data_IF_178095248309
#
_entry.id   IF_178095248309
#
_cell.length_a   1.000
_cell.length_b   1.000
_cell.length_c   1.000
_cell.angle_alpha   90.00
_cell.angle_beta   90.00
_cell.angle_gamma   90.00
#
_symmetry.space_group_name_H-M   'P 1'
#
loop_
_entity.id
_entity.type
_entity.pdbx_description
1 polymer ?
#
# COMPACT_ATOMS: atom_id res chain seq x y z
N UNK A 1 4.39 -18.17 -8.55
CA UNK A 1 3.09 -17.72 -7.64
C UNK A 1 3.05 -19.41 -7.13
N UNK A 2 2.06 -18.85 -6.15
CA UNK A 2 2.51 -20.20 -5.43
C UNK A 2 0.41 -21.02 -5.34
N UNK A 3 0.04 -22.23 -5.70
CA UNK A 3 -1.21 -22.53 -5.39
C UNK A 3 -1.53 -22.73 -3.81
N UNK A 4 -3.17 -22.63 -4.35
CA UNK A 4 -3.66 -22.25 -2.74
C UNK A 4 -3.91 -23.45 -1.57
N UNK A 5 -3.68 -23.27 -0.39
CA UNK A 5 -2.98 -24.11 0.41
C UNK A 5 -4.29 -24.19 1.82
N UNK A 6 -5.29 -23.23 1.63
CA UNK A 6 -6.35 -22.42 2.39
C UNK A 6 -7.34 -21.75 1.30
N UNK A 7 -8.54 -22.29 2.00
CA UNK A 7 -10.03 -21.82 1.87
C UNK A 7 -10.62 -21.30 2.83
N UNK A 8 -11.31 -20.29 2.79
CA UNK A 8 -12.51 -19.07 3.81
C UNK A 8 -13.89 -19.28 2.72
N UNK A 9 -14.67 -19.46 4.07
CA UNK A 9 -15.85 -18.67 3.63
C UNK A 9 -15.85 -17.23 4.67
N UNK A 10 -16.65 -15.95 3.74
CA UNK A 10 -16.53 -14.96 4.35
C UNK A 10 -18.31 -14.54 3.52
N UNK A 11 -19.18 -14.19 5.22
CA UNK A 11 -20.65 -13.59 5.20
C UNK A 11 -20.96 -12.72 6.12
N UNK A 12 -22.15 -12.13 5.89
CA UNK A 12 -23.06 -11.42 7.12
C UNK A 12 -24.14 -12.04 6.89
N UNK A 13 -24.28 -12.43 8.44
CA UNK A 13 -25.71 -13.26 7.95
C UNK A 13 -26.75 -12.94 9.91
N UNK A 14 -27.67 -13.36 9.31
CA UNK A 14 -28.78 -13.05 11.14
C UNK A 14 -28.31 -14.13 11.91
N UNK A 15 -28.51 -14.66 12.97
CA UNK A 15 -28.15 -15.54 14.52
C UNK A 15 -29.41 -14.98 15.02
N UNK A 16 -29.75 -15.99 15.59
CA UNK A 16 -31.04 -16.42 16.42
C UNK A 16 -30.22 -16.19 17.41
N UNK A 17 -29.26 -16.82 18.06
CA UNK A 17 -28.02 -16.47 19.08
C UNK A 17 -26.81 -15.52 18.41
N UNK A 18 -26.71 -14.43 19.79
CA UNK A 18 -25.76 -13.65 19.64
C UNK A 18 -24.31 -14.73 20.15
N UNK A 19 -23.43 -14.78 19.29
CA UNK A 19 -21.93 -15.64 19.50
C UNK A 19 -20.98 -14.58 19.93
N UNK A 20 -19.75 -15.12 21.04
CA UNK A 20 -18.98 -14.33 21.42
C UNK A 20 -18.13 -13.93 20.49
N UNK A 21 -17.86 -12.53 20.33
CA UNK A 21 -17.05 -12.11 18.75
C UNK A 21 -15.40 -12.23 19.12
N UNK A 22 -14.59 -12.68 18.32
CA UNK A 22 -13.56 -12.39 18.66
C UNK A 22 -13.01 -13.52 17.22
N UNK A 23 -11.63 -13.43 17.51
CA UNK A 23 -10.53 -14.34 16.91
C UNK A 23 -10.72 -16.00 17.18
N UNK A 24 -10.36 -16.86 16.58
CA UNK A 24 -10.95 -18.50 16.79
C UNK A 24 -9.56 -19.16 15.96
N UNK A 25 -9.62 -20.82 16.46
CA UNK A 25 -9.02 -21.51 15.69
C UNK A 25 -9.56 -22.00 14.45
N UNK A 26 -9.12 -21.23 13.51
CA UNK A 26 -9.59 -21.35 11.92
C UNK A 26 -10.65 -20.18 11.25
N UNK A 27 -10.42 -18.60 12.12
CA UNK A 27 -11.32 -17.64 12.13
C UNK A 27 -11.72 -16.70 12.74
N UNK A 28 -12.52 -16.07 12.11
CA UNK A 28 -13.06 -14.50 13.58
C UNK A 28 -14.85 -14.47 12.91
N UNK A 29 -15.51 -14.11 14.09
CA UNK A 29 -16.64 -13.92 14.23
C UNK A 29 -16.83 -12.46 14.57
N UNK A 30 -17.48 -11.63 13.99
CA UNK A 30 -17.34 -10.13 14.68
C UNK A 30 -18.97 -9.27 14.00
N UNK A 31 -19.51 -8.13 14.71
CA UNK A 31 -20.33 -7.54 14.54
C UNK A 31 -20.11 -6.84 12.95
N UNK A 32 -21.41 -6.83 12.08
CA UNK A 32 -21.56 -6.51 10.93
C UNK A 32 -23.05 -5.42 11.10
N UNK A 33 -23.01 -4.35 9.88
CA UNK A 33 -23.98 -3.20 9.86
C UNK A 33 -25.68 -4.17 10.09
N UNK A 34 -26.51 -3.30 10.77
CA UNK A 34 -27.82 -3.66 11.11
C UNK A 34 -28.01 -4.60 11.89
N UNK A 35 -26.96 -4.59 12.82
CA UNK A 35 -27.65 -6.32 13.50
C UNK A 35 -26.73 -7.72 13.14
N UNK A 36 -26.20 -7.35 12.08
CA UNK A 36 -25.92 -8.92 11.01
C UNK A 36 -24.58 -9.16 11.87
N UNK A 37 -23.93 -10.64 12.00
CA UNK A 37 -22.83 -11.41 12.29
C UNK A 37 -21.91 -11.08 10.74
N UNK A 38 -20.72 -10.62 11.15
CA UNK A 38 -19.99 -11.17 9.96
C UNK A 38 -19.20 -12.54 10.79
N UNK A 39 -18.42 -13.49 9.75
CA UNK A 39 -17.97 -14.27 10.03
C UNK A 39 -17.13 -15.03 8.40
N UNK A 40 -15.64 -15.25 9.26
CA UNK A 40 -14.38 -16.09 8.11
C UNK A 40 -14.06 -16.52 8.74
N UNK A 41 -14.31 -17.83 8.09
CA UNK A 41 -13.71 -18.96 8.81
C UNK A 41 -13.50 -19.97 7.44
N UNK A 42 -12.02 -20.78 8.19
CA UNK A 42 -11.70 -21.48 6.79
C UNK A 42 -12.53 -23.03 6.51
N UNK A 43 -12.70 -23.43 5.42
CA UNK A 43 -13.17 -24.65 5.40
C UNK A 43 -12.44 -25.40 4.40
N UNK A 44 -12.56 -26.50 4.57
CA UNK A 44 -11.85 -28.04 4.17
C UNK A 44 -11.57 -28.11 3.10
N UNK A 45 -12.15 -27.12 1.79
CA UNK A 45 -12.50 -28.29 0.22
C UNK A 45 -12.02 -27.06 0.12
N UNK A 46 -10.22 -27.00 -1.07
CA UNK A 46 -9.69 -26.27 -1.74
C UNK A 46 -10.45 -26.26 -3.05
N UNK A 47 -11.03 -27.26 -3.37
CA UNK A 47 -11.46 -27.43 -4.96
C UNK A 47 -13.05 -27.15 -5.29
N UNK A 48 -13.83 -26.90 -4.66
CA UNK A 48 -15.13 -26.83 -4.39
C UNK A 48 -15.73 -25.41 -5.45
N UNK A 49 -15.96 -26.27 -6.42
CA UNK A 49 -16.12 -25.05 -7.90
C UNK A 49 -18.10 -24.18 -7.52
N UNK A 50 -18.52 -24.55 -6.87
CA UNK A 50 -19.44 -24.40 -6.36
C UNK A 50 -19.56 -23.04 -5.66
N UNK A 51 -21.08 -21.87 -5.79
CA UNK A 51 -20.92 -20.93 -4.59
C UNK A 51 -21.11 -21.75 -3.78
N UNK A 52 -20.78 -20.57 -2.66
CA UNK A 52 -20.65 -20.90 -1.25
C UNK A 52 -22.38 -20.77 -0.78
N UNK A 53 -22.77 -21.63 0.23
CA UNK A 53 -24.31 -21.83 0.68
C UNK A 53 -24.32 -21.43 2.22
N UNK A 54 -25.44 -21.43 2.33
CA UNK A 54 -25.65 -20.74 3.61
C UNK A 54 -25.08 -22.34 5.15
N UNK A 55 -25.63 -23.11 4.35
CA UNK A 55 -25.22 -24.97 4.89
C UNK A 55 -23.55 -24.93 4.89
N UNK A 56 -22.88 -24.31 4.06
CA UNK A 56 -21.47 -24.23 4.26
C UNK A 56 -21.18 -23.21 5.66
N UNK A 57 -21.43 -22.16 5.69
CA UNK A 57 -21.55 -21.42 6.73
C UNK A 57 -21.43 -21.93 8.10
N UNK A 58 -22.80 -22.69 8.13
CA UNK A 58 -23.26 -23.73 9.14
C UNK A 58 -22.32 -24.36 9.40
N UNK A 59 -21.89 -25.00 8.93
CA UNK A 59 -20.74 -26.43 8.55
C UNK A 59 -19.46 -25.45 9.29
N UNK A 60 -19.25 -24.72 8.89
CA UNK A 60 -18.02 -23.96 9.35
C UNK A 60 -18.27 -23.37 10.62
N UNK A 61 -19.09 -23.14 10.95
CA UNK A 61 -19.48 -22.47 12.71
C UNK A 61 -19.15 -23.85 13.38
N UNK A 62 -20.04 -25.05 13.04
CA UNK A 62 -20.39 -26.02 13.91
C UNK A 62 -18.84 -26.68 14.20
N UNK A 63 -17.76 -26.80 12.87
CA UNK A 63 -16.75 -27.00 13.36
C UNK A 63 -15.76 -26.26 14.04
N UNK A 64 -15.79 -25.01 14.29
CA UNK A 64 -14.95 -24.16 14.71
C UNK A 64 -15.57 -23.71 16.42
N UNK A 65 -16.70 -23.70 16.49
CA UNK A 65 -17.34 -23.62 17.99
C UNK A 65 -18.50 -24.73 18.11
N UNK A 66 -18.68 -25.60 17.30
CA UNK A 66 -19.63 -26.63 18.12
C UNK A 66 -21.37 -25.99 17.62
N UNK A 67 -21.40 -25.21 17.24
CA UNK A 67 -22.78 -24.79 16.61
C UNK A 67 -22.91 -23.32 16.41
N UNK A 68 -24.22 -23.77 15.41
CA UNK A 68 -24.36 -22.64 14.15
C UNK A 68 -25.11 -21.42 14.50
N UNK A 69 -25.35 -21.32 15.86
CA UNK A 69 -26.17 -20.19 16.17
C UNK A 69 -27.64 -19.46 15.79
N UNK A 70 -27.87 -20.56 15.15
CA UNK A 70 -29.10 -20.57 14.14
C UNK A 70 -28.96 -19.76 12.88
N UNK A 71 -27.64 -19.39 12.48
CA UNK A 71 -27.55 -18.76 11.27
C UNK A 71 -28.36 -18.57 10.39
N UNK A 72 -28.80 -17.71 9.80
CA UNK A 72 -29.94 -17.39 8.73
C UNK A 72 -29.92 -16.28 7.70
N UNK A 73 -30.85 -15.98 7.13
CA UNK A 73 -31.05 -14.85 6.80
C UNK A 73 -29.46 -14.38 5.65
N UNK A 74 -28.92 -14.95 4.96
CA UNK A 74 -27.45 -14.03 4.36
C UNK A 74 -27.94 -12.78 3.59
N UNK A 75 -27.26 -11.88 4.51
CA UNK A 75 -26.75 -10.42 3.38
C UNK A 75 -26.27 -11.04 1.94
N UNK A 76 -25.08 -11.56 2.43
CA UNK A 76 -24.31 -12.24 1.53
C UNK A 76 -23.15 -13.33 1.47
N UNK A 77 -22.56 -14.16 1.05
CA UNK A 77 -21.73 -15.11 1.26
C UNK A 77 -20.73 -14.71 -0.19
N UNK A 78 -19.49 -15.70 0.17
CA UNK A 78 -18.18 -15.36 -0.77
C UNK A 78 -16.99 -16.25 0.23
N UNK A 79 -16.39 -17.11 -0.67
CA UNK A 79 -15.04 -17.41 -0.52
C UNK A 79 -13.89 -17.03 -1.27
N UNK A 80 -13.09 -17.37 -0.25
CA UNK A 80 -11.49 -17.03 -1.25
C UNK A 80 -10.64 -17.86 -0.54
N UNK A 81 -9.36 -17.33 -1.31
CA UNK A 81 -8.26 -18.59 -0.87
C UNK A 81 -7.00 -17.80 -0.32
N UNK A 82 -5.70 -18.56 -0.26
CA UNK A 82 -4.70 -17.91 -0.53
C UNK A 82 -3.35 -18.06 -1.32
N UNK A 83 -4.49 -17.83 -2.25
CA UNK A 83 -3.02 -17.81 -3.59
C UNK A 83 -2.94 -16.84 -3.89
N UNK A 84 -1.31 -16.78 -4.60
CA UNK A 84 -0.51 -16.11 -4.11
C UNK A 84 0.44 -15.92 -5.28
N UNK A 85 -0.09 -15.06 -6.34
CA UNK A 85 -0.02 -14.87 -8.06
C UNK A 85 0.37 -13.47 -8.66
N UNK A 86 1.40 -13.09 -8.92
CA UNK A 86 2.00 -11.76 -9.86
C UNK A 86 2.34 -11.87 -10.82
N UNK A 87 1.51 -11.00 -12.22
CA UNK A 87 2.16 -11.19 -13.26
C UNK A 87 3.47 -10.65 -13.33
N UNK A 88 3.96 -11.64 -14.42
CA UNK A 88 5.42 -11.36 -15.21
C UNK A 88 5.68 -10.01 -15.45
N UNK A 89 4.97 -9.30 -15.98
CA UNK A 89 5.26 -7.86 -16.60
C UNK A 89 3.97 -7.31 -16.63
N UNK A 90 3.73 -5.97 -16.17
CA UNK A 90 2.76 -4.86 -15.78
C UNK A 90 2.90 -4.11 -17.26
N UNK A 91 3.22 -4.37 -18.14
CA UNK A 91 3.21 -3.45 -19.49
C UNK A 91 3.91 -4.49 -20.64
N UNK A 92 2.99 -4.65 -21.68
CA UNK A 92 3.04 -5.20 -22.78
C UNK A 92 2.78 -4.39 -23.68
N UNK A 93 3.68 -3.30 -24.33
CA UNK A 93 3.12 -2.27 -25.28
C UNK A 93 2.13 -1.43 -24.53
N UNK A 94 1.45 -1.47 -25.59
CA UNK A 94 0.33 -0.29 -25.07
C UNK A 94 -0.90 -1.24 -23.97
N UNK A 95 -0.66 -2.08 -23.44
CA UNK A 95 -1.44 -2.89 -22.55
C UNK A 95 -0.95 -2.92 -21.36
N UNK A 96 -1.33 -2.51 -20.07
CA UNK A 96 -0.75 -2.70 -18.80
C UNK A 96 -1.47 -2.74 -17.55
N UNK A 97 -1.59 -3.71 -16.65
CA UNK A 97 -2.34 -4.48 -15.87
C UNK A 97 -2.06 -3.52 -14.42
N UNK A 98 -2.43 -3.33 -13.71
CA UNK A 98 -2.80 -2.55 -12.55
C UNK A 98 -3.54 -3.55 -11.18
N UNK A 99 -3.40 -3.29 -10.01
CA UNK A 99 -4.43 -4.16 -9.20
C UNK A 99 -4.54 -5.18 -9.21
N UNK A 100 -5.47 -6.08 -8.80
CA UNK A 100 -5.58 -7.58 -8.44
C UNK A 100 -5.58 -8.42 -10.02
N UNK A 101 -5.78 -7.88 -10.97
CA UNK A 101 -5.06 -8.08 -12.52
C UNK A 101 -3.49 -8.20 -12.60
N UNK A 102 -2.82 -7.11 -11.44
CA UNK A 102 -0.80 -7.53 -11.63
C UNK A 102 -1.01 -8.42 -10.67
N UNK A 103 -1.50 -8.78 -9.91
CA UNK A 103 -1.38 -9.19 -8.34
C UNK A 103 -2.56 -9.70 -7.55
N UNK A 104 -2.25 -11.19 -6.99
CA UNK A 104 -3.53 -11.17 -6.01
C UNK A 104 -2.59 -12.20 -4.73
N UNK A 105 -3.36 -12.26 -3.74
CA UNK A 105 -2.76 -12.50 -2.56
C UNK A 105 -3.74 -12.88 -1.53
N UNK A 106 -3.49 -13.39 -0.43
CA UNK A 106 -4.19 -13.70 0.73
C UNK A 106 -4.70 -12.09 0.94
N UNK A 107 -6.33 -12.12 2.21
CA UNK A 107 -6.39 -10.56 2.33
C UNK A 107 -5.69 -10.50 4.16
N UNK A 108 -4.85 -10.80 4.17
CA UNK A 108 -4.20 -10.69 5.47
C UNK A 108 -3.40 -9.67 5.43
N UNK A 109 -3.94 -8.62 6.39
CA UNK A 109 -3.74 -7.00 7.04
C UNK A 109 -4.11 -5.98 6.13
N UNK A 110 -5.29 -6.38 5.14
CA UNK A 110 -6.18 -5.36 4.35
C UNK A 110 -5.33 -4.54 3.17
N UNK A 111 -4.45 -5.58 2.99
CA UNK A 111 -3.25 -4.80 2.02
C UNK A 111 -3.63 -4.76 0.43
N UNK A 112 -4.60 -5.64 -0.19
CA UNK A 112 -4.88 -5.65 -2.05
C UNK A 112 -5.50 -4.69 -2.32
N UNK A 113 -6.68 -4.09 -1.90
CA UNK A 113 -7.35 -2.56 -2.18
C UNK A 113 -6.03 -1.52 -2.10
N UNK A 114 -5.02 -1.42 -0.94
CA UNK A 114 -3.60 -0.23 -1.05
C UNK A 114 -3.27 -0.58 -2.18
N UNK A 115 -2.75 -1.56 -2.35
CA UNK A 115 -1.56 -1.96 -3.65
C UNK A 115 -2.35 -1.35 -4.80
N UNK A 116 -3.35 -1.60 -5.06
CA UNK A 116 -3.96 -1.59 -6.50
C UNK A 116 -4.33 -0.25 -6.54
N UNK A 117 -4.75 1.05 -5.51
CA UNK A 117 -4.65 1.94 -5.49
C UNK A 117 -3.75 2.69 -5.83
N UNK A 118 -2.74 2.53 -5.04
CA UNK A 118 -1.34 3.06 -5.41
C UNK A 118 -0.46 2.52 -6.66
N UNK A 119 -1.01 1.75 -7.36
CA UNK A 119 -0.62 1.27 -8.55
C UNK A 119 -1.37 2.23 -9.70
N UNK A 120 -3.04 2.48 -9.43
CA UNK A 120 -3.55 3.76 -9.93
C UNK A 120 -3.16 5.11 -10.25
N UNK A 121 -2.37 5.25 -8.96
CA UNK A 121 -1.89 6.81 -8.44
C UNK A 121 -0.54 7.08 -9.58
N UNK A 122 0.40 5.73 -9.33
CA UNK A 122 1.49 6.13 -9.79
C UNK A 122 1.38 5.70 -11.41
N UNK A 123 0.38 4.94 -11.61
CA UNK A 123 0.62 4.87 -13.40
C UNK A 123 -0.17 6.16 -14.11
N UNK A 124 -1.35 6.49 -13.40
CA UNK A 124 -2.16 7.57 -13.77
C UNK A 124 -1.29 8.96 -14.67
N UNK A 125 -0.42 9.59 -13.57
CA UNK A 125 0.11 10.78 -14.32
C UNK A 125 1.41 10.28 -15.11
N UNK A 126 1.88 9.10 -15.08
CA UNK A 126 2.79 8.68 -16.32
C UNK A 126 1.90 8.34 -17.33
N UNK A 127 1.26 7.81 -17.55
CA UNK A 127 0.36 7.32 -18.80
C UNK A 127 0.09 8.71 -19.39
N UNK A 128 -0.50 9.52 -18.66
CA UNK A 128 -1.22 11.20 -18.98
C UNK A 128 -0.06 11.94 -19.85
N UNK A 129 1.06 11.86 -19.34
CA UNK A 129 2.04 12.93 -19.80
C UNK A 129 2.81 12.12 -20.86
N UNK A 130 2.83 10.80 -21.12
CA UNK A 130 2.99 9.84 -22.61
C UNK A 130 1.86 10.02 -23.45
N UNK A 131 0.29 10.03 -22.89
CA UNK A 131 -0.57 10.06 -23.96
C UNK A 131 -0.33 11.58 -24.32
N UNK A 132 -0.02 12.51 -23.65
CA UNK A 132 -0.01 13.87 -23.93
C UNK A 132 1.43 14.60 -24.62
N UNK A 133 2.11 13.41 -24.90
CA UNK A 133 3.65 13.99 -25.56
C UNK A 133 4.58 14.34 -24.88
N UNK A 134 4.33 14.85 -23.50
CA UNK A 134 5.18 15.12 -22.62
C UNK A 134 6.29 14.89 -22.18
N UNK A 135 5.86 13.57 -22.38
CA UNK A 135 7.23 12.27 -22.07
C UNK A 135 7.73 11.02 -22.62
N UNK A 136 8.34 10.82 -23.03
CA UNK A 136 8.81 9.74 -23.75
C UNK A 136 7.97 8.61 -23.42
N UNK A 137 7.86 7.11 -23.94
CA UNK A 137 7.40 6.35 -23.87
C UNK A 137 8.37 5.36 -22.45
N UNK A 138 8.92 5.80 -22.44
CA UNK A 138 10.19 4.94 -21.74
C UNK A 138 9.54 5.05 -19.46
N UNK A 139 8.94 6.65 -19.89
CA UNK A 139 8.55 6.85 -18.76
C UNK A 139 7.79 5.67 -17.98
N UNK A 140 7.17 5.06 -19.21
CA UNK A 140 6.31 4.08 -18.17
C UNK A 140 6.51 3.00 -18.25
N UNK A 141 7.97 2.39 -18.46
CA UNK A 141 9.17 1.34 -17.60
C UNK A 141 8.85 1.39 -16.74
N UNK A 142 8.99 2.61 -16.01
CA UNK A 142 9.58 2.81 -14.30
C UNK A 142 7.77 2.47 -14.45
N UNK A 143 6.94 2.15 -14.42
CA UNK A 143 5.60 1.46 -14.01
C UNK A 143 5.77 0.21 -13.09
N UNK A 144 6.37 -0.72 -14.07
CA UNK A 144 6.78 -1.67 -13.80
C UNK A 144 7.96 -1.46 -12.53
N UNK A 145 9.23 -1.34 -12.62
CA UNK A 145 10.32 -1.06 -12.09
C UNK A 145 9.99 -0.41 -10.31
N UNK A 146 9.16 0.29 -10.18
CA UNK A 146 8.34 1.17 -9.24
C UNK A 146 7.33 -0.32 -8.48
N UNK A 147 6.62 -0.73 -8.97
CA UNK A 147 5.51 -1.20 -8.44
C UNK A 147 5.31 -2.58 -8.28
N UNK A 148 6.44 -3.58 -9.47
CA UNK A 148 6.53 -4.90 -9.59
C UNK A 148 7.24 -5.42 -7.79
N UNK A 149 8.06 -4.32 -7.66
CA UNK A 149 8.81 -5.02 -6.42
C UNK A 149 8.14 -4.65 -5.18
N UNK A 150 7.02 -3.66 -5.03
CA UNK A 150 6.16 -3.36 -4.18
C UNK A 150 5.10 -4.83 -3.79
N UNK A 151 4.45 -4.91 -4.76
CA UNK A 151 3.73 -5.91 -4.97
C UNK A 151 4.17 -7.45 -4.16
N UNK A 152 5.90 -7.94 -4.90
CA UNK A 152 6.32 -9.26 -4.58
C UNK A 152 6.51 -9.20 -3.24
N UNK A 153 6.57 -8.26 -2.71
CA UNK A 153 7.13 -7.85 -0.63
C UNK A 153 5.80 -7.96 -0.41
N UNK A 154 4.65 -7.70 -0.73
CA UNK A 154 3.14 -7.45 -0.02
C UNK A 154 2.70 -9.25 -0.34
N UNK A 155 2.93 -9.83 -1.67
CA UNK A 155 2.93 -11.52 -1.45
C UNK A 155 3.87 -12.18 -0.69
N UNK A 156 4.98 -11.73 -0.97
CA UNK A 156 6.10 -12.58 0.96
C UNK A 156 5.37 -12.27 2.28
N UNK A 157 4.93 -11.00 2.17
CA UNK A 157 4.48 -10.78 3.72
C UNK A 157 3.32 -11.40 3.64
N UNK A 158 2.34 -11.37 2.88
CA UNK A 158 0.89 -12.16 3.65
C UNK A 158 1.35 -13.53 3.37
N UNK A 159 2.05 -14.46 2.48
CA UNK A 159 2.66 -15.71 2.87
C UNK A 159 2.81 -16.03 4.54
N UNK A 160 3.66 -14.99 4.52
CA UNK A 160 4.54 -15.01 5.99
C UNK A 160 3.48 -14.97 7.33
N UNK A 161 2.30 -13.74 6.96
CA UNK A 161 1.44 -13.80 8.23
C UNK A 161 0.23 -14.88 7.91
N UNK A 162 0.03 -15.79 6.92
CA UNK A 162 -0.58 -17.13 6.72
C UNK A 162 0.11 -18.13 7.69
N UNK A 163 1.32 -18.45 7.19
CA UNK A 163 2.52 -19.23 7.60
C UNK A 163 1.93 -19.30 9.68
N UNK A 164 2.17 -17.58 9.84
CA UNK A 164 1.92 -17.66 11.55
C UNK A 164 0.87 -17.98 12.04
N UNK A 165 -0.18 -17.51 11.04
CA UNK A 165 -1.47 -17.64 11.02
C UNK A 165 -1.84 -19.66 11.88
N UNK A 166 -1.23 -20.23 11.48
CA UNK A 166 -1.20 -21.80 11.99
C UNK A 166 -1.59 -22.13 13.14
N UNK A 167 -2.63 -23.35 13.86
CA UNK A 167 -2.87 -23.72 15.09
C UNK A 167 -2.10 -24.41 15.89
N UNK A 168 -0.71 -25.34 15.16
CA UNK A 168 -0.28 -26.38 15.72
C UNK A 168 0.66 -26.01 17.09
N UNK A 169 1.22 -26.55 17.85
CA UNK A 169 2.60 -25.90 19.10
C UNK A 169 3.41 -25.39 18.30
N UNK A 170 4.06 -25.63 17.24
CA UNK A 170 5.25 -25.22 16.66
C UNK A 170 5.08 -23.68 16.98
N UNK A 171 4.34 -23.45 15.73
CA UNK A 171 3.44 -22.12 15.45
C UNK A 171 2.99 -21.33 16.65
N UNK A 172 2.23 -22.07 17.66
CA UNK A 172 2.01 -20.62 18.53
C UNK A 172 3.63 -20.62 20.07
N UNK A 173 4.32 -21.32 19.75
CA UNK A 173 5.48 -21.25 20.23
C UNK A 173 5.87 -20.20 19.40
N UNK A 174 6.06 -20.19 18.09
CA UNK A 174 6.99 -19.00 17.28
C UNK A 174 6.19 -17.90 17.48
N UNK A 175 4.71 -17.49 17.67
CA UNK A 175 3.94 -16.17 17.55
C UNK A 175 4.27 -15.97 19.09
N UNK A 176 4.75 -16.94 19.95
CA UNK A 176 5.15 -16.05 21.39
C UNK A 176 6.61 -15.00 21.26
N UNK A 177 7.29 -15.85 20.76
CA UNK A 177 8.50 -14.94 20.40
C UNK A 177 8.33 -13.44 19.20
N UNK A 178 7.48 -14.14 18.45
CA UNK A 178 7.58 -12.98 17.77
C UNK A 178 6.65 -11.89 18.29
N UNK A 179 5.50 -12.09 19.27
CA UNK A 179 5.14 -10.98 20.05
C UNK A 179 6.25 -10.20 21.06
N UNK A 180 7.13 -11.43 21.78
CA UNK A 180 8.35 -10.38 22.48
C UNK A 180 9.31 -9.62 21.41
N UNK A 181 9.38 -9.78 20.15
CA UNK A 181 10.20 -8.95 19.35
C UNK A 181 8.75 -8.01 18.59
N UNK A 182 7.66 -7.92 19.02
CA UNK A 182 6.90 -6.72 18.65
C UNK A 182 6.60 -6.09 19.45
N UNK A 183 7.22 -6.35 20.89
CA UNK A 183 6.80 -5.34 22.10
C UNK A 183 8.37 -4.30 21.61
N UNK A 184 9.44 -4.63 21.54
CA UNK A 184 9.95 -3.73 20.87
C UNK A 184 10.04 -2.46 19.58
N UNK A 185 10.34 -0.79 20.05
CA UNK A 185 9.64 -0.33 19.21
C UNK A 185 10.39 -0.15 17.86
N UNK A 186 11.46 -0.45 17.05
CA UNK A 186 12.13 -0.87 15.89
C UNK A 186 11.23 -1.31 14.70
N UNK A 187 11.29 -2.83 15.54
CA UNK A 187 10.75 -3.54 14.92
C UNK A 187 9.14 -3.64 14.70
N UNK A 188 8.35 -2.97 15.43
CA UNK A 188 6.82 -2.92 15.74
C UNK A 188 6.79 -1.77 14.80
N UNK A 189 7.75 -0.66 14.87
CA UNK A 189 7.63 0.14 13.49
C UNK A 189 7.95 0.17 12.34
N UNK A 190 8.88 -0.98 11.84
CA UNK A 190 8.72 -1.54 10.52
C UNK A 190 8.01 -2.13 9.80
N UNK A 191 7.22 -2.93 10.59
CA UNK A 191 5.94 -4.45 10.40
C UNK A 191 4.96 -3.35 10.17
N UNK A 192 4.73 -1.66 11.14
CA UNK A 192 3.20 -1.49 10.98
C UNK A 192 3.68 -0.41 9.66
N UNK A 193 4.82 -0.07 8.96
CA UNK A 193 5.23 0.59 8.14
C UNK A 193 5.52 -0.42 7.19
N UNK A 194 5.53 -1.52 6.67
CA UNK A 194 5.61 -2.19 6.01
C UNK A 194 3.96 -3.10 5.55
N UNK A 195 3.18 -3.10 6.55
CA UNK A 195 1.65 -3.27 6.63
C UNK A 195 1.10 -2.10 5.89
N UNK A 196 0.89 -1.03 6.36
CA UNK A 196 0.63 0.95 5.46
C UNK A 196 1.02 0.69 4.45
N UNK A 197 2.49 0.08 4.10
CA UNK A 197 2.61 0.71 2.32
C UNK A 197 3.82 1.91 3.00
N UNK A 198 3.81 2.54 4.03
CA UNK A 198 4.83 4.20 4.36
C UNK A 198 6.02 3.84 4.45
N UNK A 199 6.75 2.01 4.46
CA UNK A 199 8.14 1.77 4.29
C UNK A 199 8.50 2.07 2.42
N UNK A 200 7.72 2.07 1.53
CA UNK A 200 8.15 1.72 0.35
C UNK A 200 8.83 2.93 -0.15
N UNK A 201 10.01 2.88 -0.83
CA UNK A 201 10.96 3.23 -1.48
C UNK A 201 11.18 2.89 -2.66
N UNK A 202 11.23 3.81 -3.78
CA UNK A 202 11.39 3.60 -5.45
C UNK A 202 12.91 3.52 -5.38
N UNK A 203 13.74 2.48 -6.22
CA UNK A 203 15.08 2.53 -6.19
C UNK A 203 15.47 3.75 -7.31
N UNK A 204 15.76 4.93 -6.96
CA UNK A 204 15.94 6.63 -7.81
C UNK A 204 17.35 6.37 -7.95
N UNK A 205 18.32 5.01 -7.18
CA UNK A 205 19.71 5.75 -7.12
C UNK A 205 20.35 6.01 -6.01
N UNK A 206 21.37 6.59 -5.05
CA UNK A 206 22.21 6.85 -4.33
C UNK A 206 21.69 8.26 -3.92
N UNK A 207 21.63 8.99 -2.87
CA UNK A 207 21.60 9.92 -1.88
C UNK A 207 21.04 10.25 -1.01
N UNK A 208 19.93 11.20 -0.88
CA UNK A 208 19.33 11.99 0.18
C UNK A 208 18.46 10.37 0.88
N UNK A 209 17.97 10.07 2.03
CA UNK A 209 17.00 9.19 2.20
C UNK A 209 15.80 9.28 1.90
N UNK A 210 15.05 10.45 1.97
CA UNK A 210 13.93 10.89 1.24
C UNK A 210 13.58 10.50 0.15
N UNK A 211 14.93 10.37 -0.92
CA UNK A 211 14.94 10.27 -2.44
C UNK A 211 13.99 8.68 -2.71
N UNK A 212 12.74 8.84 -3.46
CA UNK A 212 11.97 7.63 -3.70
C UNK A 212 11.12 7.60 -2.75
N UNK A 213 10.95 8.20 -1.20
CA UNK A 213 9.96 7.59 -0.68
C UNK A 213 8.71 8.98 -0.76
N UNK A 214 7.75 8.47 0.03
CA UNK A 214 6.72 9.19 -0.10
C UNK A 214 6.83 10.79 0.43
N UNK A 215 6.96 12.05 0.27
CA UNK A 215 6.71 13.38 1.00
C UNK A 215 6.08 13.36 2.14
N UNK A 216 6.66 13.64 3.26
CA UNK A 216 5.69 14.25 4.79
C UNK A 216 4.80 15.18 4.13
N UNK A 217 3.62 15.21 5.14
CA UNK A 217 2.92 16.20 4.93
C UNK A 217 3.12 17.17 5.87
N UNK A 218 4.23 18.19 5.49
CA UNK A 218 4.62 19.30 6.50
C UNK A 218 3.51 20.16 6.50
N UNK A 219 3.62 21.00 7.22
CA UNK A 219 3.03 22.34 7.49
C UNK A 219 3.96 23.34 7.24
N UNK A 220 3.25 24.04 5.93
CA UNK A 220 4.40 25.08 5.09
C UNK A 220 4.01 26.51 5.48
N UNK A 221 4.80 27.18 5.26
CA UNK A 221 4.48 29.19 5.61
C UNK A 221 5.02 29.40 4.36
N UNK A 222 3.81 29.99 3.11
CA UNK A 222 4.17 30.23 2.27
C UNK A 222 4.05 31.73 1.95
N UNK A 223 4.41 32.59 1.35
CA UNK A 223 4.22 33.89 0.74
C UNK A 223 3.14 34.17 0.98
N UNK A 224 1.74 33.32 0.48
CA UNK A 224 0.39 33.18 0.77
C UNK A 224 -0.28 33.18 1.58
N UNK A 225 0.76 32.50 2.59
CA UNK A 225 0.25 31.33 3.91
C UNK A 225 0.17 30.45 3.92
N UNK A 226 -0.03 29.85 5.23
CA UNK A 226 0.37 28.10 5.60
C UNK A 226 -0.64 27.71 4.91
N UNK A 227 -0.19 26.38 4.34
CA UNK A 227 -0.64 24.99 3.89
C UNK A 227 -0.20 24.07 3.66
N UNK A 228 -0.55 23.08 3.68
CA UNK A 228 0.04 21.34 4.21
C UNK A 228 0.56 21.17 2.55
N UNK A 229 1.72 20.20 2.40
CA UNK A 229 2.27 19.23 1.53
C UNK A 229 0.85 18.97 0.60
N UNK A 230 0.60 18.35 1.38
CA UNK A 230 -0.68 17.30 0.61
C UNK A 230 -1.74 18.38 -0.12
N UNK A 231 -2.05 19.15 0.44
CA UNK A 231 -3.05 20.33 -0.37
C UNK A 231 -2.34 20.59 -1.80
N UNK A 232 -0.79 20.72 -1.78
CA UNK A 232 -0.37 21.26 -3.30
C UNK A 232 -0.28 20.06 -4.25
N UNK A 233 -0.65 19.00 -3.60
CA UNK A 233 -0.48 17.61 -5.04
C UNK A 233 -2.14 17.57 -5.17
N UNK A 234 -2.80 18.51 -4.45
CA UNK A 234 -4.33 18.21 -5.51
C UNK A 234 -4.61 18.50 -6.53
N UNK A 235 -3.81 19.28 -6.99
CA UNK A 235 -3.90 19.43 -8.56
C UNK A 235 -2.80 18.45 -9.44
N UNK A 236 -2.84 17.44 -8.99
CA UNK A 236 -1.71 16.48 -9.45
C UNK A 236 -0.69 16.87 -10.39
N UNK A 237 0.01 18.35 -10.02
CA UNK A 237 1.24 18.99 -10.78
C UNK A 237 2.42 18.85 -10.06
N UNK A 238 3.76 18.18 -10.60
CA UNK A 238 4.58 18.44 -9.77
C UNK A 238 4.63 19.48 -8.84
N UNK A 239 5.85 19.13 -7.55
CA UNK A 239 5.94 20.36 -7.04
C UNK A 239 7.32 20.50 -7.09
N UNK A 240 8.20 21.69 -7.31
CA UNK A 240 9.59 21.93 -6.61
C UNK A 240 9.29 22.73 -5.17
N UNK A 241 9.77 22.19 -4.15
CA UNK A 241 9.25 22.87 -2.51
C UNK A 241 11.12 23.66 -2.42
N UNK A 242 11.23 24.53 -2.27
CA UNK A 242 12.27 25.42 -1.69
C UNK A 242 12.33 25.93 -0.57
N UNK A 243 13.13 25.26 0.15
CA UNK A 243 13.32 25.69 1.95
C UNK A 243 14.42 26.41 1.73
N UNK A 244 15.62 26.86 0.96
CA UNK A 244 16.43 27.62 1.06
C UNK A 244 16.38 29.00 0.60
N UNK A 245 17.44 29.27 0.00
CA UNK A 245 17.19 30.94 -0.48
C UNK A 245 16.31 30.73 -1.47
N UNK A 246 15.44 31.88 -1.40
CA UNK A 246 14.45 32.38 -2.75
C UNK A 246 15.29 32.65 -3.70
N UNK A 247 14.65 32.05 -4.90
CA UNK A 247 15.67 31.95 -6.27
C UNK A 247 17.10 31.54 -6.18
N UNK A 248 17.17 30.43 -5.09
CA UNK A 248 18.42 29.88 -5.51
C UNK A 248 18.16 28.68 -6.37
N UNK A 249 16.88 28.39 -7.37
CA UNK A 249 16.65 27.35 -8.14
C UNK A 249 15.72 27.80 -9.68
N UNK A 250 15.97 27.63 -10.59
CA UNK A 250 15.19 27.76 -11.65
C UNK A 250 14.50 26.32 -12.45
N UNK A 251 13.47 26.90 -12.88
CA UNK A 251 12.58 25.71 -13.45
C UNK A 251 11.92 26.37 -14.71
N UNK A 252 12.37 27.24 -15.29
CA UNK A 252 11.86 27.91 -16.35
C UNK A 252 11.19 27.21 -17.88
N UNK A 253 12.07 26.42 -17.98
CA UNK A 253 11.45 24.93 -19.01
C UNK A 253 10.80 24.53 -18.79
N UNK A 254 10.06 24.17 -17.12
CA UNK A 254 8.72 23.49 -16.53
C UNK A 254 7.97 24.06 -16.18
N UNK A 255 8.26 25.74 -15.77
CA UNK A 255 6.98 26.60 -15.08
C UNK A 255 5.88 26.26 -15.89
N UNK A 256 5.59 26.25 -16.54
CA UNK A 256 3.86 25.59 -16.82
C UNK A 256 3.50 24.58 -16.56
N UNK A 257 4.57 23.35 -15.85
CA UNK A 257 4.06 22.24 -15.79
C UNK A 257 4.24 21.70 -14.17
N UNK A 258 5.54 22.23 -13.66
CA UNK A 258 5.74 21.70 -12.33
C UNK A 258 5.80 23.15 -11.36
N UNK A 259 4.98 22.87 -10.22
CA UNK A 259 4.58 24.07 -9.20
C UNK A 259 5.74 24.49 -8.88
N UNK A 260 6.01 25.92 -8.71
CA UNK A 260 7.73 26.31 -7.17
C UNK A 260 6.93 26.73 -6.14
N UNK A 261 7.17 26.24 -5.15
CA UNK A 261 7.02 27.15 -4.10
C UNK A 261 8.48 27.22 -3.18
N UNK A 262 8.70 28.69 -2.90
CA UNK A 262 9.33 28.49 -1.50
C UNK A 262 8.16 28.83 -0.51
N UNK A 263 9.26 27.54 0.46
CA UNK A 263 8.26 28.17 2.05
C UNK A 263 9.29 27.69 2.82
N UNK A 264 9.08 28.46 3.88
CA UNK A 264 9.72 27.39 5.15
C UNK A 264 8.67 26.69 6.47
N UNK A 265 9.20 25.64 6.89
CA UNK A 265 8.57 24.68 8.20
C UNK A 265 9.12 24.81 9.22
N UNK A 266 8.26 24.14 10.21
CA UNK A 266 8.96 24.08 11.41
C UNK A 266 8.84 22.71 12.37
N UNK A 267 10.13 21.97 12.91
CA UNK A 267 9.98 20.71 13.20
C UNK A 267 11.25 19.98 12.71
N UNK A 268 11.45 18.63 12.78
CA UNK A 268 12.19 17.70 12.53
C UNK A 268 11.95 17.12 11.76
N UNK A 269 12.52 16.47 10.66
CA UNK A 269 12.63 15.31 9.47
C UNK A 269 12.61 14.13 9.73
N UNK A 270 11.77 13.64 10.38
CA UNK A 270 11.44 12.65 10.11
C UNK A 270 10.78 11.44 9.43
N UNK A 271 11.31 10.49 9.09
CA UNK A 271 10.54 9.40 7.82
C UNK A 271 9.89 8.16 8.60
N UNK A 272 9.12 7.61 8.04
CA UNK A 272 9.11 6.50 8.20
C UNK A 272 9.76 5.11 8.48
N UNK A 273 10.11 4.78 9.37
CA UNK A 273 11.02 3.29 9.65
C UNK A 273 12.85 3.50 9.36
N UNK A 274 12.94 5.05 9.09
CA UNK A 274 14.42 5.81 9.14
C UNK A 274 14.70 6.59 9.67
N UNK A 275 13.31 7.05 10.88
CA UNK A 275 14.01 8.20 11.59
C UNK A 275 14.24 9.65 11.04
N UNK A 276 15.40 10.10 12.34
CA UNK A 276 15.16 11.63 12.30
C UNK A 276 16.24 11.71 10.82
N UNK A 277 16.25 12.31 9.89
CA UNK A 277 17.01 12.99 8.66
C UNK A 277 17.30 14.07 8.62
N UNK A 278 18.79 14.61 7.97
CA UNK A 278 19.06 16.04 7.83
C UNK A 278 17.01 16.86 6.53
N UNK A 279 17.59 18.04 7.30
CA UNK A 279 16.33 18.92 6.59
C UNK A 279 16.75 19.13 5.15
N UNK A 280 16.77 18.41 3.70
CA UNK A 280 16.97 19.13 2.53
C UNK A 280 16.82 20.80 2.59
N UNK A 281 17.47 20.91 1.60
CA UNK A 281 16.92 22.91 1.13
C UNK A 281 15.93 22.66 -0.13
N UNK A 282 15.59 21.54 -0.82
CA UNK A 282 14.92 21.38 -1.99
C UNK A 282 14.01 20.31 -2.14
N UNK A 283 13.27 20.02 -2.54
CA UNK A 283 12.61 18.43 -3.18
C UNK A 283 11.55 18.56 -4.05
N UNK A 284 12.18 17.63 -4.93
CA UNK A 284 11.10 17.42 -6.33
C UNK A 284 10.23 16.70 -6.12
N UNK A 285 8.80 16.97 -5.91
CA UNK A 285 7.74 16.38 -5.50
C UNK A 285 7.19 15.77 -6.97
N UNK A 286 7.07 14.28 -7.22
CA UNK A 286 5.97 13.94 -8.83
C UNK A 286 4.98 13.67 -7.57
N UNK A 287 3.80 14.14 -8.87
CA UNK A 287 2.29 13.69 -8.91
C UNK A 287 1.93 12.50 -7.90
N UNK A 288 2.43 11.63 -7.40
CA UNK A 288 2.10 10.50 -6.53
C UNK A 288 2.55 10.44 -5.49
N UNK A 289 3.23 11.80 -5.02
CA UNK A 289 3.79 12.20 -4.08
C UNK A 289 5.14 11.70 -3.35
N UNK A 290 5.82 10.98 -4.56
CA UNK A 290 7.14 10.54 -4.73
C UNK A 290 8.02 11.38 -4.63
N UNK A 291 9.34 11.41 -4.12
CA UNK A 291 10.14 12.47 -4.03
C UNK A 291 11.32 12.08 -4.99
N UNK A 292 11.58 12.56 -6.37
CA UNK A 292 11.99 12.13 -7.20
C UNK A 292 13.55 12.98 -7.34
N UNK A 293 13.59 14.38 -6.47
CA UNK A 293 14.73 14.61 -6.49
C UNK A 293 14.94 15.05 -5.07
N UNK A 294 15.96 15.26 -4.66
CA UNK A 294 16.51 16.42 -3.26
C UNK A 294 17.54 16.89 -3.49
N UNK A 295 17.74 18.54 -3.09
CA UNK A 295 18.43 19.41 -3.12
C UNK A 295 19.13 19.70 -1.99
N UNK A 296 20.97 19.62 -2.00
CA UNK A 296 21.54 20.03 -0.62
C UNK A 296 22.10 21.26 -1.22
N UNK A 297 21.59 22.46 -1.50
CA UNK A 297 22.43 23.72 -1.14
C UNK A 297 23.09 23.73 -2.92
N UNK A 298 22.67 23.22 -3.81
CA UNK A 298 23.11 23.04 -5.04
C UNK A 298 21.54 22.62 -6.16
N UNK A 299 22.24 23.20 -7.15
CA UNK A 299 20.81 22.49 -8.26
C UNK A 299 21.10 21.17 -9.27
N UNK A 300 22.55 20.68 -8.58
CA UNK A 300 23.32 19.66 -9.20
C UNK A 300 22.17 18.32 -9.73
N UNK A 301 22.17 18.08 -10.81
CA UNK A 301 20.97 17.02 -11.13
C UNK A 301 19.63 17.60 -10.87
N UNK A 302 19.23 18.70 -10.42
CA UNK A 302 17.30 19.02 -11.14
C UNK A 302 17.03 18.78 -12.31
N UNK A 303 17.91 19.16 -13.58
CA UNK A 303 17.46 20.01 -14.86
C UNK A 303 17.27 18.09 -15.19
N UNK A 304 18.25 17.26 -15.03
CA UNK A 304 18.49 15.87 -14.80
C UNK A 304 16.83 15.18 -14.51
N UNK A 305 16.71 15.32 -13.34
CA UNK A 305 15.27 14.56 -12.87
C UNK A 305 14.67 15.23 -13.46
N UNK A 306 14.36 16.71 -14.13
CA UNK A 306 13.16 17.19 -14.22
C UNK A 306 12.54 16.86 -16.04
N UNK A 307 13.88 16.83 -16.45
CA UNK A 307 13.78 16.05 -17.74
C UNK A 307 13.33 15.00 -17.90
N UNK A 308 14.08 14.15 -16.80
CA UNK A 308 13.50 12.46 -16.42
C UNK A 308 11.71 11.89 -16.43
N UNK A 309 11.70 12.76 -15.69
CA UNK A 309 10.14 12.90 -14.93
C UNK A 309 8.98 14.10 -15.99
N UNK A 310 9.30 14.70 -16.16
CA UNK A 310 8.53 15.68 -17.04
C UNK A 310 8.60 16.29 -18.19
N UNK A 311 9.58 15.29 -18.51
CA UNK A 311 9.81 15.92 -20.04
C UNK A 311 11.18 17.08 -20.76
N UNK A 312 11.52 17.01 -21.71
CA UNK A 312 12.05 17.97 -21.95
C UNK A 312 11.65 19.43 -21.93
#
# INVERSE_FOLDING_TARGET
GWDPTTRWIIAEVEMEEVPEFGLRGGGGIGPAEDGRVGVTLIVPDLDRPDEPTLQDVRDALIRVDGKDYGAHSPHWISSFTDMTRQAVTYRRGRVLLAGDAAHMHAPMGGQGLNIGVQDAVNLGWKLAQVVNGTSPVSLLDTYQAERHPVAARVLQNTMAQRAVGANDERTVALRGILAEVLAMDQPRKHIAAMISGLDVAYDLGAGHPLRGRRMPDLDLVTADGPISVFSLLHSAKPVLLNFGRAGGFTIAPWGERVQFVDASYAGIWELPVVGEVTAPSAVLVRPDGHVAWVGEETDAGLRDALTTWFGP
#
